data_IF_039478288068
#
_entry.id   IF_039478288068
#
_cell.length_a   1.000
_cell.length_b   1.000
_cell.length_c   1.000
_cell.angle_alpha   90.00
_cell.angle_beta   90.00
_cell.angle_gamma   90.00
#
_symmetry.space_group_name_H-M   'P 1'
#
loop_
_entity.id
_entity.type
_entity.pdbx_description
1 polymer ?
#
# COMPACT_ATOMS: atom_id res chain seq x y z
N UNK A 1 19.80 1.72 -6.56
CA UNK A 1 20.35 2.22 -7.46
C UNK A 1 19.85 1.72 -8.62
N UNK A 2 18.76 2.45 -9.32
CA UNK A 2 18.16 2.26 -11.17
C UNK A 2 18.04 3.89 -11.60
N UNK A 3 19.31 3.77 -12.05
CA UNK A 3 19.39 5.48 -13.58
C UNK A 3 21.06 4.81 -14.29
N UNK A 4 19.92 3.45 -15.08
CA UNK A 4 20.75 3.38 -16.83
C UNK A 4 19.75 3.96 -17.67
N UNK A 5 19.97 5.27 -18.38
CA UNK A 5 20.74 6.26 -19.31
C UNK A 5 19.68 5.54 -20.74
N UNK A 6 18.56 5.51 -21.28
CA UNK A 6 17.86 5.32 -22.11
C UNK A 6 16.63 6.04 -23.05
N UNK A 7 15.66 6.70 -22.21
CA UNK A 7 15.23 7.89 -22.62
C UNK A 7 14.30 8.68 -22.14
N UNK A 8 14.23 10.27 -22.17
CA UNK A 8 13.62 10.74 -21.42
C UNK A 8 12.62 11.20 -21.09
N UNK A 9 11.98 10.67 -20.00
CA UNK A 9 11.07 10.43 -19.27
C UNK A 9 11.54 11.88 -18.41
N UNK A 10 10.45 12.89 -17.73
CA UNK A 10 11.01 14.40 -17.55
C UNK A 10 11.18 14.39 -16.27
N UNK A 11 11.32 13.55 -15.63
CA UNK A 11 11.26 13.22 -13.94
C UNK A 11 12.27 12.56 -13.89
N UNK A 12 13.58 13.05 -13.36
CA UNK A 12 14.88 12.53 -12.88
C UNK A 12 14.75 11.58 -11.94
N UNK A 13 15.26 10.44 -11.74
CA UNK A 13 15.73 9.46 -10.76
C UNK A 13 16.55 10.51 -9.25
N UNK A 14 15.78 10.71 -8.70
CA UNK A 14 16.95 11.12 -7.15
C UNK A 14 16.21 11.92 -6.92
N UNK A 15 15.88 11.70 -5.66
CA UNK A 15 15.25 13.07 -3.92
C UNK A 15 13.43 12.79 -4.30
N UNK A 16 12.96 11.89 -3.18
CA UNK A 16 12.24 12.83 -2.78
C UNK A 16 12.12 11.83 -1.25
N UNK A 17 12.28 12.42 -0.01
CA UNK A 17 11.95 12.09 1.40
C UNK A 17 10.65 12.31 1.20
N UNK A 18 9.97 11.54 1.58
CA UNK A 18 8.57 11.41 2.14
C UNK A 18 8.40 12.56 3.60
N UNK A 19 8.87 13.66 3.44
CA UNK A 19 8.01 14.76 4.25
C UNK A 19 7.30 15.54 3.65
N UNK A 20 6.11 15.54 3.68
CA UNK A 20 5.05 16.47 3.07
C UNK A 20 5.68 17.74 2.26
N UNK A 21 7.06 17.76 2.65
CA UNK A 21 7.51 19.44 1.70
C UNK A 21 8.03 18.89 0.43
N UNK A 22 7.44 18.77 -0.80
CA UNK A 22 8.20 18.96 -1.95
C UNK A 22 6.72 18.30 -3.23
N UNK A 23 5.56 17.61 -3.02
CA UNK A 23 4.88 17.92 -3.75
C UNK A 23 4.37 18.85 -4.40
N UNK A 24 3.90 19.17 -5.39
CA UNK A 24 3.59 20.51 -6.10
C UNK A 24 2.25 21.03 -5.43
N UNK A 25 2.31 22.24 -5.67
CA UNK A 25 1.59 23.09 -4.55
C UNK A 25 0.17 22.45 -5.47
N UNK A 26 -0.56 22.23 -6.38
CA UNK A 26 -1.40 21.77 -7.02
C UNK A 26 -1.93 20.32 -6.48
N UNK A 27 -1.03 19.67 -5.92
CA UNK A 27 -1.53 18.01 -5.72
C UNK A 27 -1.32 18.37 -4.08
N UNK A 28 -1.22 19.11 -2.89
CA UNK A 28 -1.84 19.54 -1.80
C UNK A 28 -2.71 20.26 -1.88
N UNK A 29 -3.05 20.56 -3.00
CA UNK A 29 -4.52 21.54 -2.59
C UNK A 29 -5.42 20.78 -3.14
N UNK A 30 -5.34 19.37 -4.23
CA UNK A 30 -6.58 18.77 -4.61
C UNK A 30 -6.63 17.70 -3.18
N UNK A 31 -5.58 17.63 -2.47
CA UNK A 31 -5.91 16.49 -1.34
C UNK A 31 -6.59 17.61 -0.15
N UNK A 32 -6.26 18.68 -0.17
CA UNK A 32 -6.67 19.88 1.35
C UNK A 32 -8.42 19.60 0.72
N UNK A 33 -8.78 19.27 -0.54
CA UNK A 33 -10.04 20.10 -0.67
C UNK A 33 -11.18 18.79 -0.80
N UNK A 34 -10.94 17.40 -0.33
CA UNK A 34 -12.12 16.20 -1.37
C UNK A 34 -11.63 15.45 0.28
N UNK A 35 -11.01 15.92 1.26
CA UNK A 35 -10.97 14.42 2.67
C UNK A 35 -12.28 14.01 2.69
N UNK A 36 -13.36 14.38 2.70
CA UNK A 36 -14.46 13.90 3.16
C UNK A 36 -14.75 12.34 1.97
N UNK A 37 -13.77 12.60 0.87
CA UNK A 37 -14.70 11.72 -0.32
C UNK A 37 -13.14 10.65 0.33
N UNK A 38 -12.05 11.50 0.56
CA UNK A 38 -10.51 10.13 1.13
C UNK A 38 -11.14 9.68 1.93
N UNK A 39 -11.52 9.48 3.27
CA UNK A 39 -11.89 8.88 4.14
C UNK A 39 -13.19 7.84 3.84
N UNK A 40 -14.02 8.02 2.68
CA UNK A 40 -15.03 6.92 2.18
C UNK A 40 -14.12 5.81 1.64
N UNK A 41 -12.48 5.57 1.56
CA UNK A 41 -11.84 4.96 0.31
C UNK A 41 -11.85 3.49 1.60
N UNK A 42 -12.05 2.13 1.10
CA UNK A 42 -11.62 1.36 2.47
C UNK A 42 -10.57 0.95 1.98
N UNK A 43 -9.92 0.62 3.12
CA UNK A 43 -8.37 0.21 3.13
C UNK A 43 -7.91 -0.99 4.20
N UNK A 44 -7.49 -1.70 3.28
CA UNK A 44 -7.44 -3.27 3.51
C UNK A 44 -5.60 -3.57 3.74
N UNK A 45 -5.06 -4.15 4.90
CA UNK A 45 -4.19 -4.31 5.35
C UNK A 45 -3.84 -6.49 5.27
N UNK A 46 -3.13 -6.74 4.29
CA UNK A 46 -2.12 -7.67 4.45
C UNK A 46 -1.06 -8.02 5.05
N UNK A 47 -0.77 -8.72 6.24
CA UNK A 47 0.10 -8.73 7.17
C UNK A 47 0.04 -7.58 8.50
N UNK A 48 -0.44 -8.16 9.45
CA UNK A 48 -0.30 -6.99 10.65
C UNK A 48 0.81 -7.16 11.74
N UNK A 49 1.87 -7.66 11.19
CA UNK A 49 3.13 -7.61 12.16
C UNK A 49 3.28 -5.91 12.83
N UNK A 50 4.62 -5.77 12.92
CA UNK A 50 5.22 -4.45 13.57
C UNK A 50 4.91 -3.28 12.65
N UNK A 51 5.32 -3.78 11.26
CA UNK A 51 4.92 -2.77 10.31
C UNK A 51 3.63 -2.53 10.25
N UNK A 52 2.95 -3.21 9.34
CA UNK A 52 1.91 -3.43 8.79
C UNK A 52 0.61 -3.02 9.87
N UNK A 53 0.60 -3.64 11.13
CA UNK A 53 -0.28 -3.58 11.89
C UNK A 53 0.09 -1.98 12.55
N UNK A 54 1.31 -1.13 12.71
CA UNK A 54 1.03 -0.42 13.17
C UNK A 54 0.57 1.27 11.98
N UNK A 55 0.83 0.83 10.88
CA UNK A 55 0.72 1.49 9.69
C UNK A 55 -1.10 1.27 10.13
N UNK A 56 -1.54 0.47 10.27
CA UNK A 56 -3.26 -0.27 10.13
C UNK A 56 -3.62 0.43 11.72
N UNK A 57 -3.28 0.55 12.23
CA UNK A 57 -3.39 1.33 13.92
C UNK A 57 -3.36 2.91 13.16
N UNK A 58 -2.25 3.09 13.11
CA UNK A 58 -2.30 4.82 12.60
C UNK A 58 -3.66 5.65 11.72
N UNK A 59 -3.81 4.37 9.92
CA UNK A 59 -4.92 4.93 9.47
C UNK A 59 -6.12 5.17 10.09
N UNK A 60 -6.19 3.52 11.01
CA UNK A 60 -8.08 3.75 11.83
C UNK A 60 -7.72 4.55 12.71
N UNK A 61 -6.28 5.20 13.59
CA UNK A 61 -6.41 6.50 14.65
C UNK A 61 -6.86 7.70 13.74
N UNK A 62 -6.48 7.87 12.49
CA UNK A 62 -7.28 9.22 11.80
C UNK A 62 -8.35 8.75 11.36
N UNK A 63 -9.21 8.17 11.20
CA UNK A 63 -10.61 7.87 10.86
C UNK A 63 -10.76 7.15 9.22
N UNK A 64 -9.79 6.33 9.28
CA UNK A 64 -10.17 5.80 7.74
C UNK A 64 -11.09 4.01 7.92
N UNK A 65 -11.86 3.78 7.40
CA UNK A 65 -12.10 2.39 7.11
C UNK A 65 -11.32 1.34 6.89
N UNK A 66 -10.49 0.91 8.08
CA UNK A 66 -9.60 -0.28 7.81
C UNK A 66 -9.79 -1.27 8.70
N UNK A 67 -9.57 -2.73 7.49
CA UNK A 67 -9.61 -3.71 7.76
C UNK A 67 -8.60 -4.96 7.57
N UNK A 68 -7.75 -5.80 7.97
CA UNK A 68 -6.92 -6.10 8.36
C UNK A 68 -6.80 -7.84 8.16
N UNK A 69 -5.91 -8.66 7.66
CA UNK A 69 -5.63 -10.23 7.83
C UNK A 69 -3.93 -10.29 7.78
N UNK A 70 -3.86 -11.10 8.92
CA UNK A 70 -2.93 -12.27 9.07
C UNK A 70 -2.96 -13.35 9.34
N UNK A 71 -2.30 -14.33 9.46
CA UNK A 71 -1.79 -15.77 9.54
C UNK A 71 -1.91 -15.99 11.07
N UNK A 72 -1.35 -14.36 11.73
CA UNK A 72 -0.94 -14.80 13.39
C UNK A 72 -2.61 -14.22 14.06
N UNK A 73 -3.43 -15.27 14.80
CA UNK A 73 -4.25 -14.95 15.71
C UNK A 73 -3.85 -13.54 16.49
N UNK A 74 -2.96 -13.83 16.81
CA UNK A 74 -2.07 -12.63 17.98
C UNK A 74 -2.27 -11.18 17.31
N UNK A 75 -1.90 -11.36 16.16
CA UNK A 75 -1.80 -10.08 15.19
C UNK A 75 -3.01 -9.63 14.97
N UNK A 76 -3.98 -10.52 14.63
CA UNK A 76 -5.71 -9.52 14.56
C UNK A 76 -5.88 -9.27 15.76
N UNK A 77 -6.04 -9.96 16.77
CA UNK A 77 -6.07 -9.51 17.93
C UNK A 77 -5.51 -8.09 18.80
N UNK A 78 -4.06 -8.10 17.90
CA UNK A 78 -3.46 -6.88 18.38
C UNK A 78 -4.15 -5.64 17.56
N UNK A 79 -4.39 -5.78 16.24
CA UNK A 79 -4.95 -5.13 15.27
C UNK A 79 -6.08 -4.47 15.97
N UNK A 80 -6.91 -5.59 16.42
CA UNK A 80 -8.21 -5.21 17.07
C UNK A 80 -8.32 -4.48 18.16
N UNK A 81 -7.93 -4.14 18.91
CA UNK A 81 -7.88 -3.35 19.81
C UNK A 81 -7.42 -2.37 19.79
N UNK A 82 -6.57 -1.74 18.46
CA UNK A 82 -6.25 -0.39 18.21
C UNK A 82 -6.90 0.06 17.07
N UNK A 83 -8.27 -0.67 17.04
CA UNK A 83 -9.33 0.40 15.94
C UNK A 83 -9.30 -0.85 14.35
N UNK A 84 -8.51 -1.04 14.23
CA UNK A 84 -8.54 -2.41 12.92
C UNK A 84 -9.74 -2.99 12.97
N UNK A 85 -10.29 -3.58 11.91
CA UNK A 85 -11.28 -4.47 11.45
C UNK A 85 -10.70 -6.14 11.18
N UNK A 86 -10.74 -6.80 12.10
CA UNK A 86 -9.77 -8.15 11.44
C UNK A 86 -11.04 -8.71 10.91
N UNK A 87 -10.12 -9.58 9.56
CA UNK A 87 -10.87 -10.46 8.73
C UNK A 87 -10.63 -11.74 8.54
N UNK A 88 -11.30 -12.50 8.53
CA UNK A 88 -11.30 -14.34 9.24
C UNK A 88 -10.48 -14.64 7.39
N UNK A 89 -10.80 -13.87 6.44
CA UNK A 89 -10.48 -14.75 5.12
C UNK A 89 -10.02 -13.93 4.21
N UNK A 90 -8.87 -13.84 3.77
CA UNK A 90 -8.23 -12.91 2.54
C UNK A 90 -8.58 -12.81 1.30
N UNK A 91 -9.83 -13.46 0.97
CA UNK A 91 -10.81 -13.55 -0.02
C UNK A 91 -11.65 -12.30 0.25
N UNK A 92 -12.26 -11.94 1.55
CA UNK A 92 -13.07 -11.42 1.72
C UNK A 92 -12.56 -9.88 1.99
N UNK A 93 -11.30 -9.87 2.57
CA UNK A 93 -10.66 -8.45 2.41
C UNK A 93 -10.41 -7.84 1.22
N UNK A 94 -9.52 -9.00 0.19
CA UNK A 94 -9.29 -8.47 -1.57
C UNK A 94 -10.78 -7.70 -1.95
N UNK A 95 -11.58 -8.72 -1.82
CA UNK A 95 -12.90 -8.08 -2.51
C UNK A 95 -13.26 -6.62 -1.68
N UNK A 96 -13.29 -6.06 -0.81
CA UNK A 96 -13.87 -5.28 0.19
C UNK A 96 -13.27 -3.97 -0.18
N UNK A 97 -12.02 -3.44 -0.18
CA UNK A 97 -11.34 -2.81 -0.45
C UNK A 97 -11.30 -2.15 -1.30
N UNK A 98 -10.46 -1.01 -1.78
CA UNK A 98 -10.29 -0.07 -2.21
C UNK A 98 -8.92 0.39 -2.97
N UNK A 99 -8.68 0.19 -1.07
CA UNK A 99 -6.60 -0.04 -1.49
C UNK A 99 -6.35 -0.81 -0.26
N UNK A 100 -4.75 -1.85 -0.92
CA UNK A 100 -4.86 -2.77 -0.23
C UNK A 100 -3.34 -3.01 0.37
N UNK A 101 -2.91 -2.90 1.02
CA UNK A 101 -1.81 -2.73 1.59
C UNK A 101 -1.10 -4.26 2.06
N UNK A 102 0.57 -4.55 1.27
CA UNK A 102 0.89 -5.63 1.95
C UNK A 102 2.33 -5.13 2.75
N UNK A 103 2.03 -6.07 3.50
CA UNK A 103 3.58 -5.59 4.71
C UNK A 103 4.01 -7.03 4.99
N UNK A 104 4.32 -7.86 4.48
CA UNK A 104 4.58 -9.25 3.68
C UNK A 104 6.48 -9.28 5.07
N UNK A 105 6.78 -10.51 4.94
CA UNK A 105 8.46 -10.72 5.63
C UNK A 105 9.05 -10.40 3.94
N UNK A 106 9.00 -11.28 3.24
CA UNK A 106 9.82 -11.57 1.49
C UNK A 106 9.17 -11.32 0.34
N UNK A 107 10.21 -10.61 -0.26
CA UNK A 107 9.23 -10.95 -1.77
C UNK A 107 8.52 -12.44 -2.26
N UNK A 108 9.08 -13.69 -1.88
CA UNK A 108 8.16 -14.77 -2.26
C UNK A 108 6.74 -14.63 -1.66
N UNK A 109 6.52 -13.80 -0.44
CA UNK A 109 5.23 -14.06 0.05
C UNK A 109 4.22 -12.69 -0.64
N UNK A 110 5.16 -11.59 -0.78
CA UNK A 110 4.05 -10.70 -1.73
C UNK A 110 3.56 -11.10 -3.47
N UNK A 111 4.47 -12.28 -4.07
CA UNK A 111 4.22 -12.62 -5.09
C UNK A 111 3.23 -13.63 -5.15
N UNK A 112 3.39 -14.79 -4.13
CA UNK A 112 2.08 -15.78 -3.90
C UNK A 112 1.28 -15.14 -3.73
N UNK A 113 0.97 -14.12 -2.78
CA UNK A 113 -0.56 -13.43 -2.56
C UNK A 113 -1.12 -12.64 -3.71
N UNK A 114 0.41 -12.00 -4.78
CA UNK A 114 -0.82 -11.16 -5.63
C UNK A 114 -1.09 -12.40 -7.08
N UNK A 115 0.04 -13.42 -6.77
CA UNK A 115 -0.31 -14.36 -8.25
C UNK A 115 -0.38 -15.65 -8.04
N UNK A 116 -0.55 -16.33 -6.66
CA UNK A 116 -0.60 -17.51 -6.57
C UNK A 116 -1.95 -17.70 -6.56
N UNK A 117 -2.42 -19.12 -6.19
CA UNK A 117 -3.77 -19.37 -6.75
C UNK A 117 -4.50 -18.82 -5.28
N UNK A 118 -5.91 -18.16 -5.41
CA UNK A 118 -6.34 -17.63 -4.87
C UNK A 118 -5.78 -16.25 -4.15
N UNK A 119 -5.40 -15.94 -5.06
CA UNK A 119 -4.02 -14.21 -5.41
C UNK A 119 -4.86 -13.24 -5.80
N UNK A 120 -4.55 -12.02 -5.40
CA UNK A 120 -5.06 -10.77 -5.78
C UNK A 120 -5.51 -10.66 -7.12
N UNK A 121 -4.35 -11.08 -7.95
CA UNK A 121 -4.70 -11.42 -9.65
C UNK A 121 -5.97 -12.38 -9.57
N UNK A 122 -6.75 -13.26 -9.14
CA UNK A 122 -8.19 -13.79 -9.06
C UNK A 122 -9.13 -13.34 -8.69
N UNK A 123 -9.12 -12.22 -7.59
CA UNK A 123 -9.57 -12.34 -6.29
C UNK A 123 -10.38 -11.16 -6.62
N UNK A 124 -9.52 -9.91 -6.52
CA UNK A 124 -9.17 -8.70 -6.87
C UNK A 124 -10.99 -8.21 -8.06
N UNK A 125 -10.82 -7.02 -7.50
CA UNK A 125 -11.72 -6.34 -8.46
C UNK A 125 -11.17 -5.09 -9.38
N UNK A 126 -11.70 -4.64 -10.85
CA UNK A 126 -11.27 -3.88 -10.84
C UNK A 126 -11.14 -2.55 -10.65
N UNK A 127 -9.87 -1.69 -10.42
CA UNK A 127 -9.76 -0.05 -9.64
C UNK A 127 -9.06 -0.36 -8.65
N UNK A 128 -9.05 -1.48 -8.12
CA UNK A 128 -8.42 -2.03 -6.31
C UNK A 128 -6.86 -1.57 -6.83
N UNK A 129 -6.48 -0.89 -5.91
CA UNK A 129 -5.08 -0.82 -5.71
C UNK A 129 -3.98 -1.31 -4.55
N UNK A 130 -3.03 -1.49 -4.71
CA UNK A 130 -2.08 -2.62 -4.12
C UNK A 130 -1.47 -2.03 -3.87
N UNK A 131 -0.88 -1.77 -2.41
CA UNK A 131 0.81 -0.60 -2.13
C UNK A 131 1.38 -1.57 -1.51
N UNK A 132 2.30 -2.32 -2.17
CA UNK A 132 3.55 -3.40 -1.45
C UNK A 132 4.45 -2.16 -0.64
N UNK A 133 4.28 -2.51 0.44
CA UNK A 133 5.22 -1.80 1.83
C UNK A 133 6.56 -2.73 1.49
N UNK A 134 6.50 -3.87 1.72
CA UNK A 134 7.55 -4.90 1.48
C UNK A 134 9.23 -4.45 0.75
N UNK A 135 9.98 -5.07 1.79
CA UNK A 135 11.32 -5.09 1.40
C UNK A 135 11.42 -6.12 0.20
N UNK A 136 11.21 -5.53 -1.19
CA UNK A 136 11.08 -6.27 -2.16
C UNK A 136 12.26 -6.09 -3.25
N UNK A 137 12.36 -7.10 -4.38
CA UNK A 137 13.80 -6.84 -5.57
C UNK A 137 12.57 -5.71 -6.95
N UNK A 138 12.91 -4.56 -7.24
CA UNK A 138 12.59 -4.36 -8.46
C UNK A 138 12.28 -5.18 -9.57
N UNK A 139 12.78 -6.11 -9.78
CA UNK A 139 12.39 -7.55 -10.89
C UNK A 139 10.88 -7.96 -10.69
N UNK A 140 10.72 -8.61 -9.31
CA UNK A 140 9.72 -9.06 -8.73
C UNK A 140 8.41 -8.10 -8.87
N UNK A 141 8.67 -6.63 -8.52
CA UNK A 141 7.40 -5.44 -8.31
C UNK A 141 6.85 -5.53 -9.63
N UNK A 142 7.99 -5.10 -11.17
CA UNK A 142 7.87 -5.26 -11.88
C UNK A 142 6.80 -6.69 -12.63
N UNK A 143 7.29 -7.48 -12.26
CA UNK A 143 6.40 -8.88 -12.83
C UNK A 143 5.10 -8.62 -12.46
N UNK A 144 5.03 -8.18 -11.51
CA UNK A 144 3.82 -8.42 -10.43
C UNK A 144 2.70 -7.11 -10.84
N UNK A 145 3.39 -6.49 -11.19
CA UNK A 145 2.59 -4.76 -11.50
C UNK A 145 1.92 -4.98 -13.38
N UNK A 146 2.93 -5.91 -13.98
CA UNK A 146 2.48 -6.19 -15.49
C UNK A 146 1.51 -6.94 -15.45
N UNK A 147 1.69 -8.30 -14.31
CA UNK A 147 0.37 -9.34 -14.08
C UNK A 147 -1.04 -8.69 -13.73
N UNK A 148 -0.79 -7.77 -12.50
CA UNK A 148 -1.62 -7.53 -11.70
C UNK A 148 -2.78 -6.67 -12.90
N UNK A 149 -2.08 -5.37 -13.73
CA UNK A 149 -2.61 -4.43 -14.81
C UNK A 149 -3.49 -5.03 -15.78
N UNK A 150 -3.25 -6.45 -15.82
CA UNK A 150 -3.96 -7.07 -16.97
C UNK A 150 -5.83 -7.50 -16.48
N UNK A 151 -5.67 -7.54 -14.74
CA UNK A 151 -7.04 -7.16 -14.17
C UNK A 151 -7.44 -6.00 -13.64
N UNK A 152 -7.20 -5.09 -14.38
CA UNK A 152 -7.07 -3.27 -14.13
C UNK A 152 -7.12 -3.55 -12.69
N UNK A 153 -6.42 -4.40 -12.33
CA UNK A 153 -5.65 -3.46 -10.46
C UNK A 153 -4.22 -2.84 -11.00
N UNK A 154 -3.91 -1.88 -10.17
CA UNK A 154 -3.33 -0.93 -10.29
C UNK A 154 -1.51 -1.74 -8.76
N UNK A 155 -0.36 -1.47 -9.08
CA UNK A 155 0.30 -1.81 -8.50
C UNK A 155 1.52 -1.04 -8.07
N UNK A 156 1.67 -0.44 -6.96
CA UNK A 156 2.52 0.56 -5.67
C UNK A 156 3.67 -0.10 -5.70
N UNK A 157 5.03 0.42 -5.86
CA UNK A 157 6.02 -0.25 -4.80
C UNK A 157 6.43 0.82 -3.82
N UNK A 158 6.08 0.48 -2.75
CA UNK A 158 6.16 1.62 -1.55
C UNK A 158 6.82 0.96 -0.65
N UNK A 159 8.42 0.74 -0.97
CA UNK A 159 9.46 0.53 0.55
C UNK A 159 9.42 1.04 1.19
N UNK A 160 9.17 1.31 2.83
CA UNK A 160 9.34 1.77 3.91
C UNK A 160 10.48 1.97 4.75
N UNK A 161 10.90 2.94 4.74
CA UNK A 161 12.04 3.29 6.09
C UNK A 161 11.45 4.16 7.69
N UNK A 162 12.25 4.12 8.72
CA UNK A 162 11.61 4.37 10.21
C UNK A 162 11.12 3.39 10.92
N UNK A 163 10.98 2.17 10.02
CA UNK A 163 10.90 1.39 11.35
C UNK A 163 9.51 0.67 12.24
N UNK A 164 9.29 0.32 13.14
CA UNK A 164 8.07 0.10 14.16
C UNK A 164 7.44 1.22 14.33
N UNK A 165 8.35 2.11 14.72
CA UNK A 165 8.17 3.14 15.75
C UNK A 165 7.58 4.43 14.54
N UNK A 166 8.61 4.55 13.43
CA UNK A 166 7.43 5.10 12.40
C UNK A 166 6.14 4.53 11.83
N UNK A 167 6.08 3.57 11.78
CA UNK A 167 4.62 2.68 11.02
C UNK A 167 3.80 3.51 12.43
N UNK A 168 3.98 3.35 13.57
CA UNK A 168 2.60 3.56 14.55
C UNK A 168 2.74 5.27 14.77
N UNK A 169 3.70 5.60 14.42
CA UNK A 169 3.06 7.15 14.46
C UNK A 169 3.26 7.74 13.08
N UNK A 170 2.87 7.47 12.19
CA UNK A 170 2.89 7.75 10.87
C UNK A 170 3.69 8.48 10.21
N UNK A 171 4.96 8.76 10.70
CA UNK A 171 6.51 8.84 10.01
C UNK A 171 7.11 8.40 9.54
N UNK A 172 7.13 7.52 8.33
CA UNK A 172 8.01 6.94 7.72
C UNK A 172 8.11 7.75 7.34
N UNK A 173 9.41 7.29 5.86
CA UNK A 173 9.63 7.32 4.47
C UNK A 173 8.96 6.11 3.60
N UNK A 174 8.83 6.36 2.34
CA UNK A 174 8.94 6.07 0.92
C UNK A 174 9.21 6.09 0.29
N UNK A 175 10.01 5.17 -0.65
CA UNK A 175 10.29 5.21 -2.09
C UNK A 175 9.44 5.16 -3.25
N UNK A 176 8.26 5.29 -3.70
CA UNK A 176 7.54 5.10 -4.48
C UNK A 176 7.77 4.82 -5.89
N UNK A 177 7.36 3.61 -6.64
CA UNK A 177 7.48 3.32 -7.77
C UNK A 177 5.75 2.86 -8.25
N UNK A 178 5.14 3.84 -9.07
CA UNK A 178 3.62 3.53 -9.28
C UNK A 178 3.91 4.61 -10.73
N UNK A 179 2.41 4.61 -11.27
CA UNK A 179 2.15 5.62 -12.21
C UNK A 179 1.49 7.10 -11.66
N UNK A 180 1.86 7.48 -12.48
CA UNK A 180 0.87 9.34 -11.76
C UNK A 180 -0.38 8.80 -11.23
N UNK A 181 -1.72 8.92 -11.85
CA UNK A 181 -2.75 8.58 -11.69
C UNK A 181 -3.29 7.52 -10.46
N UNK A 182 -2.02 6.06 -10.47
CA UNK A 182 -2.56 5.32 -8.97
C UNK A 182 -1.82 5.89 -8.06
N UNK A 183 -0.69 6.82 -8.05
CA UNK A 183 -0.37 7.45 -6.57
C UNK A 183 -1.13 8.48 -6.26
N UNK A 184 -1.90 9.38 -6.95
CA UNK A 184 -2.99 10.26 -7.11
C UNK A 184 -4.13 9.66 -6.18
N UNK A 185 -4.16 8.46 -6.57
CA UNK A 185 -5.83 7.98 -6.31
C UNK A 185 -5.51 6.96 -4.64
N UNK A 186 -4.05 6.67 -4.45
CA UNK A 186 -3.66 6.48 -3.02
C UNK A 186 -3.09 7.22 -2.31
N UNK A 187 -2.97 8.22 -2.73
CA UNK A 187 -2.15 9.32 -1.73
C UNK A 187 -2.89 9.78 -0.22
N UNK A 188 -3.92 9.53 -0.24
CA UNK A 188 -4.70 10.03 1.16
C UNK A 188 -4.02 8.81 1.95
N UNK A 189 -3.94 7.99 2.02
CA UNK A 189 -3.12 6.59 2.54
C UNK A 189 -1.93 6.44 3.00
#
# INVERSE_FOLDING_TARGET
MIAERGERCPYSVHQQIAAFTGLPASFLNAYKTNRDADMTLKTGVIGLGNMGGGMAATLASKGFDVSGFDLSSAALSQAESKGVKPVAERKQLIQSVDILILSLPKAEHVESVCLGAGGISELGHEGLIVVDTTTSTPEMSRKVAAELAKTGIAFIDAPVSGGPKGAATGTMSMVIGAEDADLARAMPV
#
